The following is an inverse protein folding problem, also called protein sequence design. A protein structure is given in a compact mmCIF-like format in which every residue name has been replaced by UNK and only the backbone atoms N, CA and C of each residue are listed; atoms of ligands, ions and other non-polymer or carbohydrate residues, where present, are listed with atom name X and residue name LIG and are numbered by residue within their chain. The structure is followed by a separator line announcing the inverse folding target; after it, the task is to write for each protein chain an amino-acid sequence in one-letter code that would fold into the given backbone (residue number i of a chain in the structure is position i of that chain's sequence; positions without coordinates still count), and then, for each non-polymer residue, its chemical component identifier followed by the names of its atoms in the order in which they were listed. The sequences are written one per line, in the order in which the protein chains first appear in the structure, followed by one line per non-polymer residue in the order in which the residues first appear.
data_IF_323270440291
#
_entry.id   IF_323270440291
#
_cell.length_a   1.000
_cell.length_b   1.000
_cell.length_c   1.000
_cell.angle_alpha   90.00
_cell.angle_beta   90.00
_cell.angle_gamma   90.00
#
_symmetry.space_group_name_H-M   'P 1'
#
loop_
_entity.id
_entity.type
_entity.pdbx_description
1 polymer ?
#
# COMPACT_ATOMS: atom_id res chain seq x y z
N UNK A 1 -60.48 -24.55 -32.78
CA UNK A 1 -60.58 -26.10 -33.39
C UNK A 1 -58.97 -26.88 -32.34
N UNK A 2 -59.22 -27.34 -30.82
CA UNK A 2 -60.51 -28.85 -30.85
C UNK A 2 -59.86 -29.97 -32.11
N UNK A 3 -59.49 -31.28 -31.92
CA UNK A 3 -59.65 -31.76 -30.62
C UNK A 3 -59.21 -33.15 -30.70
N UNK A 4 -58.54 -33.97 -29.87
CA UNK A 4 -58.29 -35.44 -29.63
C UNK A 4 -57.81 -36.08 -31.06
N UNK A 5 -57.60 -37.54 -30.77
CA UNK A 5 -58.24 -38.46 -29.88
C UNK A 5 -56.80 -39.44 -29.93
N UNK A 6 -56.33 -40.99 -29.67
CA UNK A 6 -56.40 -41.48 -28.47
C UNK A 6 -55.26 -42.51 -28.13
N UNK A 7 -55.17 -43.02 -26.98
CA UNK A 7 -55.14 -44.68 -26.79
C UNK A 7 -53.95 -45.58 -26.99
N UNK A 8 -53.26 -46.45 -26.36
CA UNK A 8 -53.24 -46.53 -25.05
C UNK A 8 -52.61 -48.07 -25.03
N UNK A 9 -52.34 -48.42 -24.05
CA UNK A 9 -51.55 -49.59 -23.18
C UNK A 9 -50.06 -50.11 -23.81
N UNK A 10 -49.38 -50.72 -22.46
CA UNK A 10 -49.83 -51.22 -21.23
C UNK A 10 -48.41 -52.33 -21.18
N UNK A 11 -47.64 -52.22 -20.05
CA UNK A 11 -46.87 -53.46 -19.34
C UNK A 11 -46.00 -53.40 -18.67
N UNK A 12 -46.64 -52.93 -16.72
CA UNK A 12 -46.39 -53.17 -15.58
C UNK A 12 -44.57 -53.59 -15.38
N UNK A 13 -44.65 -52.66 -14.05
CA UNK A 13 -43.30 -52.47 -13.06
C UNK A 13 -43.19 -53.77 -11.91
N UNK A 14 -42.22 -54.15 -11.24
CA UNK A 14 -42.57 -53.11 -9.90
C UNK A 14 -41.24 -52.50 -8.92
N UNK A 15 -42.05 -52.26 -8.06
CA UNK A 15 -40.79 -51.08 -7.19
C UNK A 15 -40.44 -51.85 -5.96
N UNK A 16 -38.54 -51.49 -5.86
CA UNK A 16 -38.34 -51.84 -4.37
C UNK A 16 -36.79 -50.79 -4.68
N UNK A 17 -36.56 -49.73 -3.74
CA UNK A 17 -36.80 -50.20 -2.09
C UNK A 17 -35.50 -50.20 -1.64
N UNK A 18 -34.52 -49.37 -1.79
CA UNK A 18 -33.49 -49.64 -0.42
C UNK A 18 -32.41 -48.36 -0.46
N UNK A 19 -33.30 -47.86 0.81
CA UNK A 19 -32.78 -46.52 1.59
C UNK A 19 -31.39 -46.78 2.14
N UNK A 20 -29.96 -46.65 1.56
CA UNK A 20 -28.85 -46.49 2.19
C UNK A 20 -28.11 -44.96 2.30
N UNK A 21 -28.56 -43.98 3.32
CA UNK A 21 -27.57 -43.09 3.46
C UNK A 21 -26.27 -43.76 4.01
N UNK A 22 -25.32 -43.45 3.07
CA UNK A 22 -23.80 -43.29 3.41
C UNK A 22 -23.78 -42.26 3.33
N UNK A 23 -23.17 -41.47 4.50
CA UNK A 23 -22.58 -40.49 4.63
C UNK A 23 -20.71 -40.17 4.38
N UNK A 24 -20.68 -39.96 2.79
CA UNK A 24 -19.57 -39.45 2.35
C UNK A 24 -19.62 -38.41 0.97
N UNK A 25 -19.53 -37.11 1.26
CA UNK A 25 -19.34 -36.06 0.30
C UNK A 25 -19.22 -34.72 0.71
N UNK A 26 -19.56 -34.35 2.32
CA UNK A 26 -19.62 -33.23 2.54
C UNK A 26 -18.34 -32.99 3.45
N UNK A 27 -17.40 -33.19 2.56
CA UNK A 27 -15.70 -32.84 3.06
C UNK A 27 -14.91 -32.31 1.76
N UNK A 28 -15.61 -31.62 0.98
CA UNK A 28 -14.70 -31.41 -0.35
C UNK A 28 -15.11 -29.64 -0.58
N UNK A 29 -15.75 -28.88 0.62
CA UNK A 29 -16.02 -27.23 0.32
C UNK A 29 -15.66 -26.46 1.45
N UNK A 30 -14.35 -27.50 1.83
CA UNK A 30 -13.75 -26.17 2.30
C UNK A 30 -12.20 -25.83 1.54
N UNK A 31 -12.85 -24.68 0.68
CA UNK A 31 -12.14 -24.00 -0.07
C UNK A 31 -10.99 -23.45 0.84
N UNK A 32 -10.03 -23.99 0.31
CA UNK A 32 -8.80 -22.93 0.88
C UNK A 32 -8.81 -21.34 0.88
N UNK A 33 -9.42 -21.21 2.31
CA UNK A 33 -9.44 -19.76 2.50
C UNK A 33 -7.96 -19.02 2.20
N UNK A 34 -8.12 -18.37 1.29
CA UNK A 34 -7.08 -17.34 0.73
C UNK A 34 -6.62 -16.57 1.76
N UNK A 35 -5.58 -16.66 2.43
CA UNK A 35 -4.98 -15.81 3.53
C UNK A 35 -4.81 -14.48 2.54
N UNK A 36 -5.27 -13.65 2.95
CA UNK A 36 -5.28 -11.92 2.68
C UNK A 36 -3.71 -11.91 2.34
N UNK A 37 -2.88 -10.79 1.83
CA UNK A 37 -1.65 -10.28 1.43
C UNK A 37 -1.42 -8.92 3.07
N UNK A 38 -0.46 -9.11 2.54
CA UNK A 38 0.29 -7.68 3.27
C UNK A 38 0.71 -7.01 2.39
N UNK A 39 -0.27 -5.81 2.10
CA UNK A 39 0.02 -4.64 0.72
C UNK A 39 0.57 -3.74 1.52
N UNK A 40 1.94 -3.34 0.77
CA UNK A 40 2.62 -1.92 1.60
C UNK A 40 2.78 -1.34 -0.10
N UNK A 41 2.15 0.19 0.97
CA UNK A 41 2.30 1.16 -0.53
C UNK A 41 3.31 2.54 0.43
N UNK A 42 4.23 2.51 -0.19
CA UNK A 42 5.20 3.48 0.33
C UNK A 42 5.86 4.51 -0.88
N UNK A 43 6.52 5.47 -0.22
CA UNK A 43 7.42 6.40 -0.95
C UNK A 43 7.14 7.71 -0.54
N UNK A 44 8.26 8.73 -0.78
CA UNK A 44 8.28 9.76 -0.41
C UNK A 44 7.03 10.58 0.06
N UNK A 45 7.07 11.63 1.17
CA UNK A 45 5.90 12.55 1.60
C UNK A 45 5.46 13.23 0.13
N UNK A 46 4.34 13.70 0.27
CA UNK A 46 3.79 14.22 -0.97
C UNK A 46 3.69 13.74 -2.44
N UNK A 47 4.63 12.36 -2.65
CA UNK A 47 4.36 11.29 -4.17
C UNK A 47 3.17 11.32 -4.30
N UNK A 48 1.90 11.42 -3.62
CA UNK A 48 0.50 11.00 -4.37
C UNK A 48 -0.54 9.63 -3.02
N UNK A 49 0.59 9.17 -2.33
CA UNK A 49 0.11 8.50 -1.61
C UNK A 49 -1.49 8.18 -0.79
N UNK A 50 -1.90 9.53 -0.37
CA UNK A 50 -3.11 9.64 0.21
C UNK A 50 -4.28 9.42 -0.77
N UNK A 51 -3.90 10.79 -1.88
CA UNK A 51 -4.94 11.16 -2.71
C UNK A 51 -5.46 9.65 -3.32
N UNK A 52 -4.44 8.71 -3.80
CA UNK A 52 -4.43 7.89 -4.24
C UNK A 52 -5.40 6.66 -3.66
N UNK A 53 -5.11 6.60 -2.46
CA UNK A 53 -5.95 5.31 -1.37
C UNK A 53 -7.49 6.26 -1.57
N UNK A 54 -7.47 7.82 -1.42
CA UNK A 54 -9.05 8.42 -1.61
C UNK A 54 -9.64 7.96 -3.06
N UNK A 55 -8.54 7.95 -4.14
CA UNK A 55 -9.35 7.69 -5.64
C UNK A 55 -9.61 6.08 -5.65
N UNK A 56 -8.44 5.26 -5.30
CA UNK A 56 -8.86 3.68 -5.03
C UNK A 56 -10.73 3.52 -4.11
N UNK A 57 -10.31 3.97 -3.15
CA UNK A 57 -11.58 3.96 -2.36
C UNK A 57 -13.30 4.73 -3.05
N UNK A 58 -13.07 5.90 -3.89
CA UNK A 58 -13.91 5.99 -4.53
C UNK A 58 -14.48 5.25 -5.94
N UNK A 59 -13.24 5.11 -6.54
CA UNK A 59 -13.44 4.35 -7.56
C UNK A 59 -13.31 3.19 -8.08
N UNK A 60 -13.11 1.96 -6.83
CA UNK A 60 -12.77 1.15 -7.10
C UNK A 60 -13.26 0.19 -5.08
N UNK A 61 -14.48 0.64 -5.27
CA UNK A 61 -15.22 0.29 -3.33
C UNK A 61 -14.98 -0.90 -2.77
N UNK A 62 -15.17 -1.76 -3.99
CA UNK A 62 -14.94 -3.53 -4.04
C UNK A 62 -13.52 -3.99 -3.37
N UNK A 63 -12.95 -3.20 -4.47
CA UNK A 63 -11.04 -3.70 -4.08
C UNK A 63 -10.59 -2.83 -2.81
N UNK A 64 -11.03 -2.10 -2.56
CA UNK A 64 -10.72 -0.47 -1.61
C UNK A 64 -11.48 -2.01 0.00
N UNK A 65 -13.06 -1.99 -0.30
CA UNK A 65 -13.23 -3.21 1.07
C UNK A 65 -12.46 -4.36 1.19
N UNK A 66 -11.59 -4.91 0.37
CA UNK A 66 -10.64 -5.93 0.93
C UNK A 66 -9.33 -5.82 1.43
N UNK A 67 -9.06 -4.38 1.75
CA UNK A 67 -7.84 -3.61 1.80
C UNK A 67 -8.46 -3.03 3.29
N UNK A 68 -7.69 -4.01 4.88
CA UNK A 68 -7.93 -3.54 6.29
C UNK A 68 -6.30 -2.97 6.57
N UNK A 69 -6.93 -1.58 7.02
CA UNK A 69 -5.12 -0.63 7.46
C UNK A 69 -4.49 -1.54 8.69
N UNK A 70 -3.88 -1.38 8.22
CA UNK A 70 -2.83 -1.85 9.66
C UNK A 70 -2.53 -0.79 10.20
N UNK A 71 -2.88 -0.68 11.61
CA UNK A 71 -2.34 0.63 12.66
C UNK A 71 -1.58 0.22 13.54
N UNK A 72 -0.19 0.76 13.94
CA UNK A 72 1.05 0.56 14.07
C UNK A 72 0.59 0.98 15.87
N UNK A 73 1.49 0.84 16.84
CA UNK A 73 1.54 2.08 17.71
C UNK A 73 2.96 2.69 17.45
N UNK A 74 3.02 3.95 18.07
CA UNK A 74 3.75 5.09 18.32
C UNK A 74 3.80 5.93 19.07
N UNK A 75 5.66 6.19 19.81
CA UNK A 75 5.70 6.96 20.89
C UNK A 75 5.91 8.11 20.85
N UNK A 76 5.75 8.99 19.58
CA UNK A 76 5.51 10.48 19.54
C UNK A 76 3.74 10.72 19.77
N UNK A 77 3.94 12.16 20.16
CA UNK A 77 2.31 12.70 20.29
C UNK A 77 1.77 12.51 18.74
N UNK A 78 0.38 12.56 18.86
CA UNK A 78 -0.18 12.73 17.21
C UNK A 78 -0.20 14.04 17.33
N UNK A 79 -0.33 14.15 15.68
CA UNK A 79 0.22 15.44 15.00
C UNK A 79 -1.43 16.19 14.55
N UNK A 80 -1.39 17.31 14.65
CA UNK A 80 -2.73 17.90 14.19
C UNK A 80 -2.94 17.14 13.28
N UNK A 81 -4.68 16.84 13.27
CA UNK A 81 -5.69 15.74 12.52
C UNK A 81 -5.51 14.22 12.22
N UNK A 82 -4.64 13.97 13.36
CA UNK A 82 -4.11 12.12 13.66
C UNK A 82 -4.84 11.83 14.88
N UNK A 83 -5.63 10.79 14.71
CA UNK A 83 -6.38 10.20 15.89
C UNK A 83 -5.99 8.61 16.16
N UNK A 84 -6.03 8.57 17.69
CA UNK A 84 -5.25 7.73 18.30
C UNK A 84 -6.61 6.06 17.99
N UNK A 85 -6.23 4.96 17.54
CA UNK A 85 -6.33 3.72 17.28
C UNK A 85 -7.13 3.93 15.15
N UNK A 86 -6.90 4.83 14.79
CA UNK A 86 -6.88 5.12 13.30
C UNK A 86 -5.77 5.16 12.63
N UNK A 87 -5.00 6.28 12.98
CA UNK A 87 -3.57 6.58 12.17
C UNK A 87 -2.66 5.69 13.17
N UNK A 88 -2.48 5.56 14.39
CA UNK A 88 -1.67 5.31 15.45
C UNK A 88 -2.17 4.67 16.73
N UNK A 89 -1.85 3.95 17.10
CA UNK A 89 -2.04 3.97 18.68
C UNK A 89 -1.21 4.50 19.50
N UNK A 90 -1.26 5.72 19.81
CA UNK A 90 0.20 6.63 20.50
C UNK A 90 -0.13 6.27 21.61
N UNK A 91 1.10 5.69 22.31
CA UNK A 91 1.28 5.45 23.41
C UNK A 91 2.72 6.20 23.80
N UNK A 92 2.96 6.43 25.50
CA UNK A 92 4.36 6.84 25.59
C UNK A 92 5.54 5.93 25.69
N UNK A 93 6.63 6.53 25.12
CA UNK A 93 7.81 5.41 24.87
C UNK A 93 8.24 4.52 25.75
N UNK A 94 8.15 4.58 26.86
CA UNK A 94 8.11 3.46 27.63
C UNK A 94 7.14 2.09 27.92
N UNK A 95 6.36 2.57 27.17
CA UNK A 95 5.37 1.27 26.87
C UNK A 95 5.59 0.55 25.61
N UNK A 96 5.76 1.72 24.55
CA UNK A 96 5.59 1.04 23.45
C UNK A 96 7.29 -0.15 23.53
N UNK A 97 8.06 0.74 24.50
CA UNK A 97 9.24 -0.04 24.49
C UNK A 97 9.55 -1.47 25.41
N UNK A 98 8.85 -1.48 26.29
CA UNK A 98 8.22 -2.34 26.96
C UNK A 98 7.71 -3.70 25.77
N UNK A 99 7.03 -3.51 25.07
CA UNK A 99 6.69 -3.89 24.13
C UNK A 99 7.84 -5.18 23.34
N UNK A 100 9.18 -4.42 23.91
CA UNK A 100 9.79 -5.51 23.01
C UNK A 100 9.99 -7.04 24.00
N UNK A 101 9.68 -7.07 25.27
CA UNK A 101 9.65 -8.41 25.81
C UNK A 101 8.92 -9.51 25.40
N UNK A 102 7.43 -8.75 24.29
CA UNK A 102 6.51 -9.49 24.41
C UNK A 102 6.70 -10.10 22.59
N UNK A 103 6.38 -11.63 22.47
CA UNK A 103 6.38 -12.27 21.24
C UNK A 103 5.56 -12.17 20.65
N UNK A 104 4.45 -11.17 20.48
CA UNK A 104 3.08 -10.70 20.16
C UNK A 104 3.37 -9.04 19.11
N UNK A 105 4.58 -8.43 19.89
CA UNK A 105 5.24 -7.13 19.00
C UNK A 105 6.07 -7.41 18.09
N UNK A 106 6.50 -6.50 17.32
CA UNK A 106 7.73 -6.01 16.48
C UNK A 106 7.72 -4.57 17.28
N UNK A 107 8.64 -4.74 17.41
CA UNK A 107 8.88 -3.12 17.78
C UNK A 107 10.00 -2.72 17.25
N UNK A 108 10.37 -1.34 16.65
CA UNK A 108 11.28 -0.25 15.59
C UNK A 108 11.40 0.93 16.16
N UNK A 109 12.71 1.16 16.15
CA UNK A 109 13.11 2.70 15.88
C UNK A 109 12.82 3.53 14.65
N UNK A 110 11.56 4.29 14.37
CA UNK A 110 11.63 4.81 13.29
C UNK A 110 12.25 6.82 13.73
N UNK A 111 13.25 7.20 12.77
CA UNK A 111 13.90 8.49 13.10
C UNK A 111 13.89 8.65 14.68
N UNK A 112 14.07 8.20 15.64
CA UNK A 112 13.94 8.04 17.06
C UNK A 112 12.46 8.05 17.55
N UNK A 113 11.25 7.92 16.78
CA UNK A 113 9.83 7.05 17.15
C UNK A 113 9.97 5.66 17.01
N UNK A 114 9.63 5.14 18.70
CA UNK A 114 9.67 3.33 18.92
C UNK A 114 8.19 3.66 17.78
N UNK A 115 7.76 2.64 17.10
CA UNK A 115 7.01 2.30 16.68
C UNK A 115 6.26 0.73 16.78
N UNK A 116 5.53 -0.25 16.97
CA UNK A 116 5.49 -1.49 17.51
C UNK A 116 4.20 -2.06 16.14
N UNK A 117 4.27 -3.13 15.85
CA UNK A 117 3.41 -3.84 15.22
C UNK A 117 2.50 -4.77 16.25
N UNK A 118 1.40 -5.11 16.04
CA UNK A 118 0.96 -6.49 16.73
C UNK A 118 0.89 -7.23 15.67
N UNK A 119 1.36 -8.47 16.02
CA UNK A 119 1.52 -9.81 14.86
C UNK A 119 0.07 -10.58 15.21
N UNK A 120 -0.04 -10.35 16.65
CA UNK A 120 -2.07 -11.19 16.03
C UNK A 120 -2.81 -10.26 15.43
N UNK A 121 -2.34 -9.25 15.61
CA UNK A 121 -3.88 -8.18 15.44
C UNK A 121 -3.46 -8.64 13.37
N UNK A 122 -1.96 -8.78 12.90
CA UNK A 122 -1.76 -8.63 11.74
C UNK A 122 -2.23 -10.05 11.45
N UNK A 123 -2.42 -11.27 11.91
CA UNK A 123 -2.76 -12.30 11.64
C UNK A 123 -4.25 -12.81 11.37
N UNK A 124 -4.95 -11.81 12.47
CA UNK A 124 -6.65 -11.80 12.15
C UNK A 124 -6.49 -11.30 11.09
N UNK A 125 -6.24 -10.38 11.03
CA UNK A 125 -6.68 -9.52 9.42
C UNK A 125 -6.49 -9.79 8.02
N UNK A 126 -5.03 -10.68 8.13
CA UNK A 126 -4.98 -11.51 7.09
C UNK A 126 -5.60 -12.80 6.76
N UNK A 127 -5.87 -13.45 7.97
CA UNK A 127 -7.36 -14.35 8.43
C UNK A 127 -8.50 -14.14 7.32
N UNK A 128 -9.01 -12.99 6.94
CA UNK A 128 -10.09 -12.29 6.54
C UNK A 128 -9.97 -11.10 5.67
N UNK A 129 -8.91 -10.76 5.08
CA UNK A 129 -8.67 -9.58 4.31
C UNK A 129 -7.56 -8.98 4.28
N UNK A 130 -6.95 -8.36 2.96
CA UNK A 130 -5.65 -7.92 2.74
C UNK A 130 -5.73 -6.82 4.00
N UNK A 131 -4.07 -7.27 4.54
CA UNK A 131 -3.06 -5.99 5.31
C UNK A 131 -2.66 -4.97 4.72
N UNK A 132 -3.64 -3.93 4.59
CA UNK A 132 -2.92 -2.65 3.96
C UNK A 132 -2.01 -1.75 4.92
N UNK A 133 -0.80 -1.25 5.08
CA UNK A 133 -0.06 -0.35 5.25
C UNK A 133 0.32 0.57 4.03
N UNK A 134 -0.05 1.91 4.66
CA UNK A 134 0.22 3.14 4.00
C UNK A 134 0.81 3.73 4.51
N UNK A 135 2.41 4.02 3.75
CA UNK A 135 3.30 5.02 4.59
C UNK A 135 4.99 5.41 4.28
N UNK A 136 5.24 5.52 5.10
CA UNK A 136 7.23 5.77 4.72
C UNK A 136 7.91 4.67 4.61
N UNK A 137 9.24 4.83 3.07
CA UNK A 137 9.49 3.70 3.03
C UNK A 137 10.47 2.96 4.17
N UNK A 138 10.73 3.54 5.22
CA UNK A 138 11.76 2.88 6.32
C UNK A 138 10.27 1.42 7.28
N UNK A 139 9.30 2.16 7.25
CA UNK A 139 8.46 1.07 7.94
C UNK A 139 7.86 -0.03 6.91
N UNK A 140 7.82 0.58 5.61
CA UNK A 140 7.59 -0.49 4.36
C UNK A 140 8.51 -1.32 4.57
N UNK A 141 9.85 -0.90 4.35
CA UNK A 141 10.99 -1.81 4.69
C UNK A 141 11.14 -2.61 5.49
N UNK A 142 11.20 -2.16 7.14
CA UNK A 142 10.73 -3.58 8.31
C UNK A 142 9.59 -4.62 7.92
N UNK A 143 8.39 -4.33 7.54
CA UNK A 143 7.73 -4.87 6.87
C UNK A 143 8.02 -5.60 6.25
N UNK A 144 9.23 -5.79 4.97
CA UNK A 144 9.59 -6.87 4.01
C UNK A 144 10.72 -7.28 4.58
N UNK A 145 11.05 -7.08 5.33
CA UNK A 145 12.61 -7.78 6.06
C UNK A 145 12.28 -8.48 7.36
N UNK A 146 11.77 -7.92 7.92
CA UNK A 146 11.32 -8.62 9.52
C UNK A 146 10.87 -10.00 9.35
N UNK A 147 11.93 -10.92 10.65
CA UNK A 147 11.97 -12.69 10.29
C UNK A 147 10.37 -13.16 9.98
N UNK A 148 9.87 -12.45 11.43
CA UNK A 148 8.46 -13.45 11.64
C UNK A 148 7.06 -12.92 10.61
N UNK A 149 7.42 -11.99 9.79
CA UNK A 149 7.08 -11.69 8.30
C UNK A 149 7.49 -12.66 7.46
N UNK A 150 8.28 -13.42 6.96
CA UNK A 150 9.22 -13.44 6.11
C UNK A 150 8.45 -14.73 5.34
N UNK A 151 7.22 -15.51 5.91
CA UNK A 151 6.70 -16.24 5.49
C UNK A 151 4.80 -15.44 4.53
N UNK A 152 4.78 -14.64 4.80
CA UNK A 152 3.33 -13.56 4.60
C UNK A 152 3.36 -13.21 2.71
N UNK A 153 2.50 -13.56 2.27
CA UNK A 153 2.12 -13.64 1.49
C UNK A 153 2.15 -11.58 0.87
N UNK A 154 3.02 -10.97 0.10
CA UNK A 154 3.12 -9.63 0.29
C UNK A 154 2.99 -9.26 -1.28
N UNK A 155 2.48 -7.91 -1.39
CA UNK A 155 2.49 -7.00 -2.18
C UNK A 155 2.91 -5.65 -1.78
N UNK A 156 4.56 -5.30 -2.12
CA UNK A 156 5.16 -4.28 -2.06
C UNK A 156 5.16 -3.20 -3.24
N UNK A 157 4.45 -2.14 -3.23
CA UNK A 157 4.68 -0.71 -4.22
C UNK A 157 5.23 0.49 -2.96
N UNK A 158 5.99 1.01 -4.58
CA UNK A 158 6.59 1.98 -4.04
C UNK A 158 6.37 3.55 -4.88
N UNK A 159 5.68 4.03 -4.67
CA UNK A 159 5.25 5.49 -5.60
C UNK A 159 6.56 6.51 -5.65
N UNK A 160 6.96 6.58 -6.48
CA UNK A 160 8.44 7.39 -7.08
C UNK A 160 7.89 8.63 -8.07
N UNK A 161 8.69 9.75 -6.92
CA UNK A 161 8.49 11.12 -7.61
C UNK A 161 8.92 11.07 -9.55
N UNK A 162 10.12 10.25 -9.26
CA UNK A 162 10.60 10.21 -10.93
C UNK A 162 10.50 8.66 -11.05
N UNK A 163 10.85 8.54 -12.37
CA UNK A 163 10.86 7.31 -13.33
C UNK A 163 12.53 7.14 -13.27
N UNK A 164 12.77 5.43 -13.89
CA UNK A 164 13.78 4.66 -13.92
C UNK A 164 14.23 5.83 -15.16
N UNK A 165 13.94 5.98 -16.02
CA UNK A 165 14.49 6.66 -17.11
C UNK A 165 14.89 8.13 -16.56
N UNK A 166 14.16 9.08 -16.03
CA UNK A 166 14.58 10.10 -15.92
C UNK A 166 15.79 9.85 -14.74
N UNK A 167 16.04 9.37 -13.81
CA UNK A 167 17.07 9.14 -13.03
C UNK A 167 18.51 8.70 -13.64
N UNK A 168 18.20 7.96 -15.22
CA UNK A 168 19.14 7.41 -15.81
C UNK A 168 20.25 8.36 -16.75
N UNK A 169 19.22 8.77 -17.02
CA UNK A 169 19.02 10.71 -17.26
C UNK A 169 19.49 11.46 -16.70
N UNK A 170 19.22 11.76 -15.36
CA UNK A 170 19.95 12.90 -14.96
C UNK A 170 21.43 12.53 -14.19
N UNK A 171 21.31 11.14 -13.85
CA UNK A 171 22.78 10.69 -13.66
C UNK A 171 23.66 10.79 -14.90
N UNK A 172 23.37 11.05 -15.79
CA UNK A 172 24.47 10.71 -17.01
C UNK A 172 25.55 11.93 -16.53
N UNK A 173 27.27 11.60 -16.69
CA UNK A 173 27.93 12.62 -16.30
C UNK A 173 28.38 14.13 -16.90
N UNK A 174 27.67 14.40 -17.93
CA UNK A 174 27.54 15.25 -18.44
C UNK A 174 26.38 16.08 -18.35
N UNK A 175 25.37 15.92 -17.32
CA UNK A 175 24.25 16.89 -17.15
C UNK A 175 25.11 17.80 -16.19
N UNK A 176 25.87 17.21 -15.37
CA UNK A 176 26.68 18.04 -14.19
C UNK A 176 25.56 18.45 -12.95
N UNK A 177 24.60 17.60 -12.94
CA UNK A 177 23.46 17.69 -12.08
C UNK A 177 23.87 16.75 -10.51
N UNK A 178 23.43 17.66 -9.26
CA UNK A 178 23.60 16.02 -8.25
C UNK A 178 22.23 15.53 -8.23
N UNK A 179 21.71 14.77 -8.64
CA UNK A 179 20.84 13.70 -8.25
C UNK A 179 19.77 14.26 -7.02
N UNK A 180 20.70 14.17 -5.54
CA UNK A 180 20.44 14.54 -4.47
C UNK A 180 19.63 15.64 -4.51
N UNK A 181 20.31 17.19 -4.75
CA UNK A 181 19.54 17.96 -4.55
C UNK A 181 17.99 18.18 -5.63
N UNK A 182 18.72 17.75 -7.23
CA UNK A 182 17.20 18.09 -7.77
C UNK A 182 16.27 16.63 -6.97
N UNK A 183 16.45 15.76 -6.73
CA UNK A 183 15.43 15.05 -5.60
C UNK A 183 14.65 16.44 -4.72
N UNK A 184 15.52 16.48 -4.18
CA UNK A 184 14.75 17.98 -2.78
C UNK A 184 14.58 18.62 -2.95
N UNK A 185 14.71 19.52 -4.34
CA UNK A 185 14.17 20.28 -4.90
C UNK A 185 12.64 20.19 -5.59
N UNK A 186 12.85 18.50 -6.17
CA UNK A 186 11.38 18.43 -7.06
C UNK A 186 10.01 18.58 -5.90
N UNK A 187 10.64 17.53 -4.50
CA UNK A 187 9.97 16.95 -3.10
C UNK A 187 9.83 18.55 -2.67
N UNK A 188 10.88 19.20 -2.59
CA UNK A 188 10.48 20.81 -1.23
C UNK A 188 9.25 21.07 -2.42
N UNK A 189 9.37 21.72 -3.63
CA UNK A 189 8.25 22.29 -4.58
C UNK A 189 6.85 21.74 -4.36
N UNK A 190 6.11 20.16 -4.64
CA UNK A 190 5.40 19.34 -3.99
C UNK A 190 4.86 19.56 -2.53
N UNK A 191 5.69 19.49 -1.41
CA UNK A 191 6.06 19.76 0.54
C UNK A 191 5.03 21.34 0.01
N UNK A 192 5.78 22.25 -0.25
CA UNK A 192 5.33 23.87 -0.37
C UNK A 192 3.91 24.25 -0.72
N UNK A 193 3.80 23.59 -2.17
CA UNK A 193 2.28 23.75 -2.26
C UNK A 193 1.11 22.57 -2.10
N UNK A 194 1.26 21.71 -1.57
CA UNK A 194 0.65 20.66 -0.28
C UNK A 194 0.55 21.97 0.74
N UNK A 195 1.39 22.01 1.53
CA UNK A 195 1.22 22.95 2.73
C UNK A 195 0.49 24.04 2.33
N UNK A 196 0.89 25.18 1.35
CA UNK A 196 0.18 26.35 1.33
C UNK A 196 -1.16 26.33 0.63
N UNK A 197 -1.68 24.82 0.24
CA UNK A 197 -2.90 24.38 -0.13
C UNK A 197 -3.83 24.28 1.42
N UNK A 198 -3.49 23.51 2.00
CA UNK A 198 -3.90 23.38 3.77
C UNK A 198 -3.70 24.26 4.95
N UNK A 199 -2.92 25.09 4.84
CA UNK A 199 -2.85 26.33 5.83
C UNK A 199 -2.69 27.75 5.22
N UNK A 200 -3.11 27.95 4.47
CA UNK A 200 -2.75 29.38 3.50
C UNK A 200 -1.19 29.53 4.18
N UNK A 201 -0.85 30.59 4.81
CA UNK A 201 0.31 31.39 5.53
C UNK A 201 1.39 29.89 5.82
N UNK A 202 2.06 30.31 5.76
CA UNK A 202 3.13 29.16 6.26
C UNK A 202 4.49 29.62 7.24
N UNK A 203 4.37 29.53 8.95
CA UNK A 203 5.00 29.64 9.74
C UNK A 203 6.77 29.17 9.48
N UNK A 204 7.48 29.60 10.45
CA UNK A 204 8.51 29.16 10.01
C UNK A 204 9.37 27.90 10.48
N UNK A 205 8.39 27.15 11.21
CA UNK A 205 8.33 25.92 11.87
C UNK A 205 7.36 24.88 10.95
N UNK A 206 6.66 25.28 9.83
CA UNK A 206 6.03 24.55 8.98
C UNK A 206 7.00 24.43 7.77
N UNK A 207 7.68 25.75 7.40
CA UNK A 207 9.13 25.57 6.50
C UNK A 207 10.70 24.59 6.52
N UNK A 208 10.26 24.57 7.89
CA UNK A 208 11.78 23.64 8.55
C UNK A 208 11.67 22.59 8.55
N UNK A 209 9.99 21.71 8.92
CA UNK A 209 9.75 20.59 8.61
C UNK A 209 9.59 20.27 7.06
N UNK A 210 8.62 21.10 5.96
CA UNK A 210 8.88 21.02 4.91
C UNK A 210 10.68 20.73 4.04
N UNK A 211 11.50 21.79 4.56
CA UNK A 211 12.85 21.22 4.22
C UNK A 211 13.49 19.60 4.54
N UNK A 212 12.99 19.78 5.91
CA UNK A 212 13.20 18.33 6.35
C UNK A 212 13.13 17.26 5.65
N UNK A 213 11.72 17.37 5.45
CA UNK A 213 11.29 16.05 4.94
C UNK A 213 11.62 15.95 3.17
N UNK A 214 11.95 17.09 2.60
CA UNK A 214 12.59 17.53 1.14
C UNK A 214 13.88 16.82 0.82
N UNK A 215 14.61 16.75 2.20
CA UNK A 215 16.24 16.46 2.45
C UNK A 215 16.00 14.79 2.45
N UNK A 216 15.00 14.59 3.09
CA UNK A 216 14.83 13.48 3.07
C UNK A 216 14.33 12.25 2.18
N UNK A 217 13.93 12.78 1.38
CA UNK A 217 13.34 11.82 0.10
C UNK A 217 14.50 11.36 -0.49
N UNK A 218 15.32 11.48 -0.96
CA UNK A 218 16.48 11.02 -1.98
C UNK A 218 16.80 10.23 -1.10
N UNK A 219 17.03 9.93 0.36
CA UNK A 219 17.42 8.72 1.10
C UNK A 219 15.96 7.62 0.93
N UNK A 220 14.80 7.94 1.11
CA UNK A 220 13.55 7.14 0.79
C UNK A 220 13.60 6.81 -0.27
N UNK A 221 14.26 7.64 -1.68
CA UNK A 221 14.55 7.02 -3.04
C UNK A 221 15.70 5.46 -2.85
N UNK A 222 16.64 5.76 -2.18
CA UNK A 222 17.56 4.41 -1.91
C UNK A 222 17.13 3.10 -1.61
N UNK A 223 15.82 2.86 -1.20
CA UNK A 223 14.85 1.91 -0.67
C UNK A 223 14.03 1.19 -1.63
N UNK A 224 13.61 2.17 -3.04
CA UNK A 224 12.92 1.94 -3.56
C UNK A 224 12.84 0.50 -4.54
N UNK A 225 14.27 0.04 -4.63
CA UNK A 225 14.90 -1.11 -5.45
C UNK A 225 14.46 -2.50 -4.77
N UNK A 226 14.04 -2.03 -3.43
CA UNK A 226 13.73 -3.24 -2.75
C UNK A 226 12.49 -3.78 -2.91
N UNK A 227 11.28 -2.94 -3.06
CA UNK A 227 10.01 -2.97 -3.55
C UNK A 227 9.98 -3.79 -4.72
N UNK A 228 8.75 -4.74 -4.92
CA UNK A 228 8.25 -5.86 -5.86
C UNK A 228 7.95 -4.72 -7.25
N UNK A 229 7.43 -3.36 -6.64
CA UNK A 229 7.02 -3.07 -7.95
C UNK A 229 7.41 -1.00 -7.82
N UNK A 230 7.59 -0.63 -8.64
CA UNK A 230 7.79 0.97 -8.55
C UNK A 230 7.18 1.81 -9.39
N UNK A 231 6.00 2.97 -8.86
CA UNK A 231 5.00 3.18 -9.64
C UNK A 231 5.54 4.65 -10.03
N UNK A 232 6.10 5.46 -11.14
CA UNK A 232 6.38 6.61 -11.40
C UNK A 232 5.32 7.46 -11.08
N UNK A 233 5.33 8.53 -10.25
CA UNK A 233 4.29 9.37 -10.20
C UNK A 233 4.46 11.03 -9.97
N UNK A 234 4.46 11.76 -11.20
CA UNK A 234 4.48 13.11 -10.96
C UNK A 234 3.49 14.11 -10.43
N UNK A 235 2.47 13.66 -10.65
CA UNK A 235 0.95 13.68 -9.93
C UNK A 235 0.84 14.00 -8.13
N UNK A 236 1.83 14.75 -7.25
CA UNK A 236 1.98 14.79 -6.26
C UNK A 236 0.99 15.01 -5.28
N UNK A 237 0.56 14.79 -4.01
CA UNK A 237 -0.23 15.29 -3.42
C UNK A 237 -0.95 16.65 -3.45
N UNK A 238 0.00 17.59 -3.85
CA UNK A 238 -0.65 19.09 -4.25
C UNK A 238 -0.97 19.17 -5.44
N UNK A 239 -1.26 17.86 -6.36
CA UNK A 239 -1.74 17.86 -8.08
C UNK A 239 -3.33 18.21 -8.14
N UNK A 240 -3.46 18.84 -8.97
CA UNK A 240 -4.66 18.99 -9.41
C UNK A 240 -5.56 17.52 -10.20
N UNK A 241 -4.88 17.43 -10.45
CA UNK A 241 -5.19 15.74 -11.47
C UNK A 241 -5.73 14.74 -10.54
N UNK A 242 -5.68 14.42 -9.00
CA UNK A 242 -6.54 13.92 -8.57
C UNK A 242 -7.55 14.26 -8.29
N UNK A 243 -8.18 15.18 -7.84
CA UNK A 243 -9.39 15.63 -7.20
C UNK A 243 -9.92 16.74 -8.49
N UNK A 244 -9.47 17.71 -9.03
CA UNK A 244 -10.12 18.82 -9.34
C UNK A 244 -11.01 18.44 -10.49
N UNK A 245 -11.06 16.87 -10.69
CA UNK A 245 -12.22 16.79 -11.88
C UNK A 245 -12.45 15.38 -11.61
N UNK A 246 -13.44 15.11 -12.62
CA UNK A 246 -14.65 13.86 -12.04
C UNK A 246 -13.63 12.71 -11.90
N UNK A 247 -12.94 12.58 -12.56
CA UNK A 247 -12.19 11.50 -12.87
C UNK A 247 -10.66 12.09 -12.78
N UNK A 248 -9.73 11.09 -12.47
CA UNK A 248 -8.23 11.66 -12.27
C UNK A 248 -7.80 11.81 -13.22
N UNK A 249 -6.66 12.18 -13.75
CA UNK A 249 -6.19 12.57 -15.01
C UNK A 249 -4.65 12.21 -15.05
N UNK A 250 -3.60 12.26 -16.22
CA UNK A 250 -2.00 11.91 -16.15
C UNK A 250 -1.48 11.01 -14.85
N UNK A 251 -0.62 11.49 -14.54
CA UNK A 251 -0.04 9.94 -13.75
C UNK A 251 -0.78 9.78 -12.22
N UNK A 252 -1.75 10.80 -12.33
CA UNK A 252 -2.91 10.41 -10.95
C UNK A 252 -3.97 9.39 -11.50
N UNK A 253 -3.86 9.13 -12.30
CA UNK A 253 -4.96 8.14 -13.51
C UNK A 253 -3.71 7.04 -13.30
N UNK A 254 -2.64 6.76 -13.71
CA UNK A 254 -2.00 5.97 -14.36
C UNK A 254 -1.26 5.20 -13.11
N UNK A 255 -1.01 6.03 -11.99
CA UNK A 255 -0.92 5.43 -10.83
C UNK A 255 -2.06 4.49 -10.00
N UNK A 256 -3.38 4.85 -10.33
CA UNK A 256 -4.65 4.39 -9.63
C UNK A 256 -4.52 3.29 -10.47
N UNK A 257 -4.74 3.15 -11.88
CA UNK A 257 -4.71 1.95 -12.88
C UNK A 257 -3.78 1.03 -12.17
N UNK A 258 -2.57 1.10 -12.06
CA UNK A 258 -1.02 0.78 -11.77
C UNK A 258 -1.31 -0.45 -10.56
N UNK A 259 -2.18 0.20 -9.15
CA UNK A 259 -2.50 -0.63 -7.94
C UNK A 259 -4.26 -1.36 -8.43
N UNK A 260 -4.85 -0.62 -9.24
CA UNK A 260 -6.04 -1.67 -9.46
C UNK A 260 -5.49 -2.63 -9.88
N UNK A 261 -4.48 -2.60 -10.96
CA UNK A 261 -4.56 -4.22 -11.79
C UNK A 261 -3.49 -4.93 -10.54
N UNK A 262 -2.21 -4.14 -9.92
CA UNK A 262 -1.78 -5.27 -8.79
C UNK A 262 -2.28 -5.76 -7.51
N UNK A 263 -3.48 -5.18 -7.20
CA UNK A 263 -4.22 -5.56 -6.36
C UNK A 263 -5.13 -6.47 -6.08
N UNK A 264 -5.42 -6.61 -7.76
CA UNK A 264 -6.28 -7.28 -8.44
C UNK A 264 -5.40 -8.07 -9.64
N UNK A 265 -4.49 -8.78 -9.21
CA UNK A 265 -3.52 -9.87 -9.86
C UNK A 265 -3.86 -9.79 -11.16
N UNK A 266 -3.68 -8.78 -12.14
CA UNK A 266 -4.07 -8.43 -13.31
C UNK A 266 -2.91 -8.21 -14.12
N UNK A 267 -2.24 -8.99 -14.28
CA UNK A 267 -1.09 -9.04 -15.17
C UNK A 267 0.14 -7.85 -15.05
N UNK A 268 1.23 -7.21 -15.87
CA UNK A 268 1.95 -5.93 -15.60
C UNK A 268 1.32 -4.89 -16.22
N UNK A 269 0.99 -4.10 -15.18
CA UNK A 269 0.56 -2.59 -15.94
C UNK A 269 1.51 -2.05 -16.15
N UNK A 270 1.02 -0.76 -17.78
CA UNK A 270 2.01 -0.33 -18.02
C UNK A 270 2.52 0.98 -17.12
N UNK A 271 3.72 1.03 -17.38
CA UNK A 271 4.54 1.81 -16.63
C UNK A 271 4.76 1.92 -15.34
N UNK A 272 4.55 0.66 -14.58
CA UNK A 272 5.35 0.02 -13.65
C UNK A 272 6.11 -0.40 -13.72
N UNK A 273 7.47 0.00 -13.13
CA UNK A 273 9.15 -0.47 -13.20
C UNK A 273 9.31 -1.63 -12.42
N UNK A 274 10.71 -2.16 -12.03
CA UNK A 274 11.66 -2.74 -11.38
C UNK A 274 12.90 -2.07 -11.50
N UNK A 275 13.24 -1.71 -10.11
CA UNK A 275 14.28 -0.70 -10.03
C UNK A 275 15.81 -2.15 -9.39
N UNK A 276 17.08 -1.64 -10.09
CA UNK A 276 18.18 -2.31 -9.77
C UNK A 276 18.87 -1.37 -8.64
N UNK A 277 19.70 -2.20 -7.71
CA UNK A 277 20.31 -1.75 -6.50
C UNK A 277 21.03 -0.71 -6.83
N UNK A 278 21.40 -0.66 -7.42
CA UNK A 278 22.64 1.11 -7.88
C UNK A 278 21.90 2.20 -8.98
N UNK A 279 20.73 1.95 -8.95
CA UNK A 279 19.55 2.79 -9.68
C UNK A 279 19.89 4.35 -9.10
N UNK A 280 19.34 3.94 -7.73
CA UNK A 280 19.72 5.32 -6.62
C UNK A 280 20.47 4.91 -6.21
N UNK A 281 21.76 5.13 -5.76
CA UNK A 281 23.05 5.14 -5.03
C UNK A 281 22.72 5.47 -3.54
N UNK A 282 23.35 4.96 -2.70
CA UNK A 282 23.34 6.06 -1.13
C UNK A 282 24.43 7.07 -1.41
N UNK A 283 24.36 8.30 -0.51
CA UNK A 283 25.09 9.35 -0.40
C UNK A 283 26.49 8.96 -0.01
N UNK A 284 27.48 9.37 -0.61
CA UNK A 284 28.96 9.09 -0.44
C UNK A 284 28.81 9.68 0.92
N UNK A 285 29.71 9.09 2.17
CA UNK A 285 30.39 9.45 3.50
C UNK A 285 29.44 9.73 4.88
N UNK A 286 27.96 8.67 4.94
CA UNK A 286 26.99 8.39 6.20
C UNK A 286 27.08 7.13 6.54
#
# INVERSE_FOLDING_TARGET
MGLAAADQEGCRTPISGDNTWTATGAYDQMGTQETGRLVILSGPSCVGKSPLKTALARFHPTLFGRLTRLVLFNSRAPRPGERDGVDYHFRPRSHVDALKSQQRYAVLDVRGDLQALDLEELTAVLGRSDAFFEGNPFVGRLLQTHPLLARVDRLSMFLSPLSKEEIAYLKAPERHISLTDFVTDVMRRKLLRRARRQKGELSLADLENIETRARSAYRELTDAWRFQYVIPNHDGEDSDNWEAFYYPIGDARQSLEAVVALLGRVGSPPGVEAWGEDLVPPEPGR
#
